data_IF_729217953994
#
_entry.id   IF_729217953994
#
_cell.length_a   1.000
_cell.length_b   1.000
_cell.length_c   1.000
_cell.angle_alpha   90.00
_cell.angle_beta   90.00
_cell.angle_gamma   90.00
#
_symmetry.space_group_name_H-M   'P 1'
#
loop_
_entity.id
_entity.type
_entity.pdbx_description
1 polymer ?
#
# COMPACT_ATOMS: atom_id res chain seq x y z
N UNK A 1 4.12 -13.08 15.01
CA UNK A 1 4.27 -11.62 14.11
C UNK A 1 2.96 -10.79 14.13
N UNK A 2 3.27 -9.79 14.40
CA UNK A 2 1.99 -8.18 14.39
C UNK A 2 1.59 -8.54 13.43
N UNK A 3 -0.01 -9.48 13.58
CA UNK A 3 -0.89 -9.07 12.52
C UNK A 3 -1.49 -8.09 12.22
N UNK A 4 -1.75 -7.11 11.64
CA UNK A 4 -2.86 -6.43 11.61
C UNK A 4 -4.40 -6.80 10.98
N UNK A 5 -5.58 -5.98 11.41
CA UNK A 5 -6.73 -6.86 10.95
C UNK A 5 -7.01 -6.07 9.81
N UNK A 6 -7.87 -6.80 9.12
CA UNK A 6 -8.57 -6.18 8.19
C UNK A 6 -8.75 -5.03 7.87
N UNK A 7 -9.83 -4.25 8.91
CA UNK A 7 -10.20 -3.06 9.23
C UNK A 7 -8.72 -2.02 9.25
N UNK A 8 -7.63 -2.28 9.99
CA UNK A 8 -6.73 -1.57 9.88
C UNK A 8 -6.41 -1.30 8.45
N UNK A 9 -6.05 -1.95 8.23
CA UNK A 9 -5.06 -2.72 6.47
C UNK A 9 -6.12 -2.08 5.36
N UNK A 10 -7.77 -1.88 5.40
CA UNK A 10 -8.39 -1.18 4.32
C UNK A 10 -8.31 0.06 4.97
N UNK A 11 -8.14 0.68 5.54
CA UNK A 11 -8.61 2.19 6.46
C UNK A 11 -7.13 2.67 6.05
N UNK A 12 -5.74 2.24 6.17
CA UNK A 12 -4.85 2.71 5.51
C UNK A 12 -4.67 2.68 4.17
N UNK A 13 -4.76 1.66 3.74
CA UNK A 13 -5.01 1.50 2.02
C UNK A 13 -5.87 2.67 2.01
N UNK A 14 -6.84 2.94 2.25
CA UNK A 14 -7.87 4.09 1.51
C UNK A 14 -7.41 5.48 2.05
N UNK A 15 -6.57 5.71 3.09
CA UNK A 15 -6.28 6.40 3.12
C UNK A 15 -4.75 6.80 2.06
N UNK A 16 -3.89 6.10 1.76
CA UNK A 16 -2.88 6.26 0.79
C UNK A 16 -3.90 6.54 -0.79
N UNK A 17 -5.06 5.76 -1.00
CA UNK A 17 -5.84 6.03 -2.22
C UNK A 17 -5.79 7.75 -2.41
N UNK A 18 -6.79 7.90 -1.45
CA UNK A 18 -7.38 9.32 -0.90
C UNK A 18 -6.52 10.39 -1.40
N UNK A 19 -5.03 10.09 -0.73
CA UNK A 19 -3.95 11.16 -0.86
C UNK A 19 -3.53 10.93 -2.45
N UNK A 20 -3.46 10.31 -3.24
CA UNK A 20 -3.28 9.79 -4.21
C UNK A 20 -4.32 10.47 -5.13
N UNK A 21 -4.96 10.31 -4.91
CA UNK A 21 -6.29 11.10 -5.85
C UNK A 21 -6.71 12.60 -5.95
N UNK A 22 -5.85 13.58 -4.15
CA UNK A 22 -6.11 14.73 -4.08
C UNK A 22 -4.09 15.27 -4.55
N UNK A 23 -3.86 14.86 -4.57
CA UNK A 23 -2.21 15.20 -4.77
C UNK A 23 -1.54 14.38 -5.77
N UNK A 24 -1.63 13.24 -6.36
CA UNK A 24 -0.50 12.39 -6.75
C UNK A 24 0.72 11.83 -5.64
N UNK A 25 0.49 12.58 -4.64
CA UNK A 25 1.30 12.17 -3.56
C UNK A 25 1.00 12.51 -1.79
N UNK A 26 1.63 11.73 -1.16
CA UNK A 26 1.63 11.56 0.02
C UNK A 26 2.21 12.43 0.71
N UNK A 27 2.36 12.62 2.12
CA UNK A 27 3.57 13.29 3.03
C UNK A 27 5.00 12.50 2.90
N UNK A 28 4.85 11.53 3.01
CA UNK A 28 5.72 10.62 2.89
C UNK A 28 6.65 10.93 1.40
N UNK A 29 6.34 10.93 0.39
CA UNK A 29 6.96 11.51 -0.71
C UNK A 29 5.99 11.00 -2.14
N UNK A 30 6.61 10.35 -2.96
CA UNK A 30 6.35 9.81 -3.93
C UNK A 30 5.72 8.58 -4.12
N UNK A 31 4.17 8.10 -4.67
CA UNK A 31 3.95 6.83 -4.79
C UNK A 31 4.72 5.91 -5.09
N UNK A 32 5.02 6.06 -6.24
CA UNK A 32 5.71 5.15 -7.23
C UNK A 32 6.75 4.20 -6.43
N UNK A 33 7.74 5.44 -5.50
CA UNK A 33 8.64 4.18 -4.92
C UNK A 33 8.55 4.24 -3.38
N UNK A 34 6.97 4.56 -3.07
CA UNK A 34 6.35 4.21 -1.63
C UNK A 34 6.55 2.31 -1.48
N UNK A 35 6.80 2.00 -0.40
CA UNK A 35 7.35 1.02 0.11
C UNK A 35 5.62 0.63 1.40
N UNK A 36 5.32 1.52 1.70
CA UNK A 36 4.04 1.09 3.06
C UNK A 36 2.60 0.49 1.96
N UNK A 37 2.42 0.12 1.28
CA UNK A 37 1.27 -0.39 1.02
C UNK A 37 1.66 -2.32 0.79
N UNK A 38 2.95 -2.26 0.34
CA UNK A 38 4.00 -3.49 0.06
C UNK A 38 4.16 -3.75 1.91
N UNK A 39 4.15 -3.28 2.75
CA UNK A 39 4.76 -3.34 4.26
C UNK A 39 3.13 -4.08 4.76
N UNK A 40 2.24 -3.12 4.45
CA UNK A 40 0.60 -3.36 5.08
C UNK A 40 -0.17 -4.37 4.33
N UNK A 41 0.38 -4.71 3.49
CA UNK A 41 0.48 -6.44 3.01
C UNK A 41 0.73 -7.85 3.35
N UNK A 42 2.29 -7.15 3.85
CA UNK A 42 3.09 -8.57 4.40
C UNK A 42 2.53 -8.59 5.91
N UNK A 43 2.05 -6.98 6.83
CA UNK A 43 1.47 -7.07 7.92
C UNK A 43 0.17 -8.33 7.99
N UNK A 44 -0.67 -7.76 6.73
CA UNK A 44 -1.89 -8.13 7.29
C UNK A 44 -1.55 -9.69 6.48
N UNK A 45 -1.20 -10.44 5.50
CA UNK A 45 -1.28 -11.54 5.06
C UNK A 45 0.22 -12.14 5.22
N UNK A 46 1.06 -11.87 6.08
CA UNK A 46 2.58 -12.81 6.39
C UNK A 46 3.18 -12.80 4.91
N UNK A 47 2.60 -11.83 3.60
CA UNK A 47 3.26 -12.23 2.49
C UNK A 47 4.35 -11.12 2.00
N UNK A 48 5.42 -11.18 1.01
CA UNK A 48 5.94 -10.70 0.86
C UNK A 48 6.42 -10.48 -0.99
N UNK A 49 5.60 -9.62 -1.48
CA UNK A 49 5.78 -9.54 -2.52
C UNK A 49 6.87 -8.78 -3.51
N UNK A 50 7.99 -9.62 -3.68
CA UNK A 50 9.11 -9.49 -4.12
C UNK A 50 9.44 -9.23 -5.91
N UNK A 51 8.65 -9.56 -6.79
CA UNK A 51 8.34 -9.56 -8.41
C UNK A 51 8.22 -7.74 -8.24
N UNK A 52 8.86 -7.52 -9.29
CA UNK A 52 8.80 -5.87 -9.83
C UNK A 52 7.60 -5.71 -10.46
N UNK A 53 7.02 -7.07 -11.09
CA UNK A 53 5.80 -6.83 -12.27
C UNK A 53 4.43 -6.74 -11.01
N UNK A 54 4.66 -7.56 -10.11
CA UNK A 54 3.09 -7.63 -8.44
C UNK A 54 3.44 -6.75 -8.09
N UNK A 55 4.32 -5.96 -7.76
CA UNK A 55 4.45 -4.93 -6.87
C UNK A 55 4.01 -3.36 -7.22
N UNK A 56 4.45 -3.44 -8.46
CA UNK A 56 3.66 -2.62 -9.71
C UNK A 56 1.93 -2.70 -9.88
N UNK A 57 1.44 -3.44 -10.17
CA UNK A 57 0.11 -4.24 -9.83
C UNK A 57 -0.55 -3.74 -8.76
N UNK A 58 0.15 -4.49 -7.52
CA UNK A 58 -0.65 -4.03 -6.67
C UNK A 58 -0.94 -2.68 -6.01
N UNK A 59 0.72 -1.94 -6.27
CA UNK A 59 -0.26 -0.74 -5.88
C UNK A 59 -0.67 0.39 -7.02
N UNK A 60 -0.86 -0.53 -8.20
CA UNK A 60 -2.16 0.01 -9.30
C UNK A 60 -3.19 0.34 -8.69
N UNK A 61 -3.58 -1.60 -8.45
CA UNK A 61 -5.00 -1.82 -7.34
C UNK A 61 -5.37 -0.67 -6.46
N UNK A 62 -4.39 -0.24 -5.61
CA UNK A 62 -4.61 0.51 -4.36
C UNK A 62 -4.65 1.91 -4.71
N UNK A 63 -3.94 2.15 -5.65
CA UNK A 63 -3.84 3.98 -5.94
C UNK A 63 -4.74 4.30 -7.07
N UNK A 64 -5.79 3.03 -7.67
CA UNK A 64 -6.34 3.76 -8.88
C UNK A 64 -8.24 4.34 -8.26
#
# INVERSE_FOLDING_TARGET
MVKITKQVFEEEIAMCARHFQKKQCCAWGKCENCGVPLLLQKLFKDEIIEDAEAVKNFKNNILS
#
